data_IF_884479916004
#
_entry.id   IF_884479916004
#
_cell.length_a   1.000
_cell.length_b   1.000
_cell.length_c   1.000
_cell.angle_alpha   90.00
_cell.angle_beta   90.00
_cell.angle_gamma   90.00
#
_symmetry.space_group_name_H-M   'P 1'
#
loop_
_entity.id
_entity.type
_entity.pdbx_description
1 polymer ?
#
# COMPACT_ATOMS: atom_id res chain seq x y z
N UNK A 1 -0.65 -7.84 12.34
CA UNK A 1 -0.60 -6.74 12.98
C UNK A 1 -1.17 -6.03 12.73
N UNK A 2 -1.64 -4.71 13.59
CA UNK A 2 -2.33 -3.34 13.13
C UNK A 2 -1.68 -3.40 12.67
N UNK A 3 -2.48 -1.99 11.46
CA UNK A 3 -2.08 -0.89 10.49
C UNK A 3 -0.76 -0.09 11.22
N UNK A 4 0.61 -0.31 10.17
CA UNK A 4 1.82 0.38 10.59
C UNK A 4 2.37 1.27 9.49
N UNK A 5 2.88 2.68 10.27
CA UNK A 5 3.28 3.54 9.70
C UNK A 5 4.68 4.16 9.38
N UNK A 6 5.64 3.86 8.88
CA UNK A 6 6.55 4.48 8.77
C UNK A 6 7.02 5.97 9.60
N UNK A 7 8.45 5.91 10.25
CA UNK A 7 8.66 6.91 10.34
C UNK A 7 8.96 8.17 9.49
N UNK A 8 9.18 8.05 8.79
CA UNK A 8 9.37 8.81 7.50
C UNK A 8 7.52 9.40 6.93
N UNK A 9 6.64 8.48 6.93
CA UNK A 9 5.46 9.47 6.89
C UNK A 9 4.78 10.20 7.99
N UNK A 10 4.78 9.40 8.97
CA UNK A 10 4.83 10.08 10.70
C UNK A 10 5.42 11.60 10.60
N UNK A 11 7.02 11.93 10.33
CA UNK A 11 7.60 12.76 10.50
C UNK A 11 7.03 13.82 9.16
N UNK A 12 6.36 13.46 7.90
CA UNK A 12 6.49 13.81 6.86
C UNK A 12 4.53 14.82 6.90
N UNK A 13 3.94 13.86 8.03
CA UNK A 13 2.76 14.56 8.40
C UNK A 13 2.40 15.76 9.10
N UNK A 14 3.73 15.55 10.03
CA UNK A 14 3.60 16.61 11.38
C UNK A 14 4.37 17.74 11.16
N UNK A 15 5.44 17.53 9.99
CA UNK A 15 6.48 18.75 9.53
C UNK A 15 6.05 19.57 8.18
N UNK A 16 5.43 18.54 6.95
CA UNK A 16 5.69 18.76 5.92
C UNK A 16 4.64 19.21 4.86
N UNK A 17 3.44 18.32 5.36
CA UNK A 17 2.64 17.82 4.56
C UNK A 17 1.58 16.93 4.76
N UNK A 18 0.20 16.68 3.64
CA UNK A 18 -0.82 16.01 4.31
C UNK A 18 -0.36 14.51 3.92
N UNK A 19 -1.23 13.49 4.05
CA UNK A 19 -0.65 11.95 3.69
C UNK A 19 -0.73 11.98 2.47
N UNK A 20 -1.79 12.45 1.43
CA UNK A 20 -1.89 12.30 0.14
C UNK A 20 -0.42 12.51 -0.61
N UNK A 21 0.50 13.99 -0.06
CA UNK A 21 1.09 13.94 -1.05
C UNK A 21 2.89 13.29 -0.71
N UNK A 22 2.80 13.19 0.64
CA UNK A 22 3.86 11.95 1.07
C UNK A 22 3.75 10.77 -0.05
N UNK A 23 2.38 10.14 -0.62
CA UNK A 23 2.52 8.95 -1.08
C UNK A 23 1.79 8.93 -2.88
N UNK A 24 2.00 10.41 -3.12
CA UNK A 24 2.06 10.90 -4.54
C UNK A 24 2.94 10.56 -5.35
N UNK A 25 2.04 9.77 -6.57
CA UNK A 25 2.74 9.31 -7.61
C UNK A 25 3.33 7.83 -7.14
N UNK A 26 3.02 7.09 -6.08
CA UNK A 26 3.65 6.59 -5.00
C UNK A 26 3.04 4.76 -6.05
N UNK A 27 3.12 3.59 -5.19
CA UNK A 27 2.40 2.46 -5.89
C UNK A 27 2.07 1.50 -4.62
N UNK A 28 1.19 0.60 -4.36
CA UNK A 28 1.05 -0.60 -3.54
C UNK A 28 1.45 -1.88 -4.25
N UNK A 29 2.33 -2.20 -3.33
CA UNK A 29 2.61 -3.62 -3.73
C UNK A 29 1.91 -4.90 -2.43
N UNK A 30 2.17 -5.67 -3.23
CA UNK A 30 0.76 -6.55 -2.70
C UNK A 30 1.72 -7.85 -2.18
N UNK A 31 1.83 -8.21 -1.30
CA UNK A 31 3.01 -9.72 -1.00
C UNK A 31 1.95 -10.97 -0.25
N UNK A 32 2.50 -11.77 -0.50
CA UNK A 32 2.97 -13.37 0.24
C UNK A 32 3.93 -13.24 1.41
N UNK A 33 3.67 -14.11 2.20
CA UNK A 33 4.63 -14.38 3.71
C UNK A 33 4.17 -13.30 4.92
N UNK A 34 5.16 -13.14 5.84
CA UNK A 34 4.88 -12.70 7.22
C UNK A 34 5.69 -11.01 6.76
N UNK A 35 4.44 -10.32 7.27
CA UNK A 35 5.11 -9.08 7.10
C UNK A 35 6.07 -8.38 8.03
N UNK A 36 6.85 -7.06 7.29
CA UNK A 36 7.78 -6.59 8.23
C UNK A 36 7.42 -6.68 9.70
N UNK A 37 7.62 -5.87 10.78
CA UNK A 37 7.33 -5.62 12.06
C UNK A 37 6.87 -4.20 12.11
N UNK A 38 7.71 -3.55 11.25
CA UNK A 38 7.12 -2.31 10.97
C UNK A 38 7.23 -1.57 9.77
N UNK A 39 6.71 -0.65 9.11
CA UNK A 39 6.79 -0.15 7.88
C UNK A 39 8.49 0.53 7.57
N UNK A 40 8.97 0.69 8.66
CA UNK A 40 10.80 1.12 8.59
C UNK A 40 11.35 -0.53 8.15
N UNK A 41 10.94 -1.51 8.48
CA UNK A 41 11.85 -2.66 8.31
C UNK A 41 11.77 -2.70 6.72
N UNK A 42 12.81 -3.45 6.15
CA UNK A 42 13.33 -3.94 5.07
C UNK A 42 12.32 -4.86 4.37
N UNK A 43 12.07 -5.38 3.43
CA UNK A 43 10.91 -6.58 2.76
C UNK A 43 12.13 -7.43 3.20
N UNK A 44 11.13 -8.42 3.94
CA UNK A 44 11.80 -9.92 4.15
C UNK A 44 12.96 -10.44 5.34
N UNK A 45 12.67 -9.14 6.28
CA UNK A 45 13.00 -8.94 7.74
C UNK A 45 12.93 -10.08 8.63
N UNK A 46 11.76 -10.78 8.44
CA UNK A 46 10.64 -11.54 9.46
C UNK A 46 10.73 -12.82 8.82
N UNK A 47 10.87 -13.26 7.45
CA UNK A 47 11.08 -14.10 6.49
C UNK A 47 10.78 -14.25 5.24
N UNK A 48 10.62 -14.86 4.18
CA UNK A 48 10.73 -14.68 2.86
C UNK A 48 9.02 -14.06 2.52
N UNK A 49 9.13 -13.04 1.41
CA UNK A 49 8.28 -12.02 1.43
C UNK A 49 8.14 -12.40 -0.40
N UNK A 50 6.97 -12.76 -0.86
CA UNK A 50 6.49 -13.20 -2.70
C UNK A 50 6.13 -11.43 -3.40
N UNK A 51 6.56 -10.52 -3.80
CA UNK A 51 5.80 -9.78 -4.29
C UNK A 51 4.65 -10.52 -5.30
N UNK A 52 3.75 -10.19 -5.60
CA UNK A 52 2.49 -10.80 -5.97
C UNK A 52 2.01 -9.90 -7.14
N UNK A 53 1.64 -8.87 -6.56
CA UNK A 53 0.80 -7.73 -7.41
C UNK A 53 1.69 -6.22 -7.10
N UNK A 54 1.98 -5.02 -8.32
CA UNK A 54 2.26 -3.72 -8.16
C UNK A 54 1.34 -3.45 -8.81
N UNK A 55 0.18 -2.06 -8.17
CA UNK A 55 -0.67 -1.90 -8.51
C UNK A 55 -0.40 -0.69 -8.93
N UNK A 56 -0.87 0.27 -9.88
CA UNK A 56 -0.23 1.31 -10.68
C UNK A 56 -1.77 2.10 -11.18
N UNK A 57 -1.58 2.98 -11.69
CA UNK A 57 -2.58 3.88 -12.56
C UNK A 57 -2.53 2.51 -13.71
N UNK A 58 -4.08 1.97 -14.12
CA UNK A 58 -4.39 1.53 -15.46
C UNK A 58 -3.37 0.36 -15.49
N UNK A 59 -2.55 -0.35 -14.47
CA UNK A 59 -1.31 -1.17 -14.63
C UNK A 59 -0.11 -0.81 -16.23
N UNK A 60 -0.01 0.39 -15.78
CA UNK A 60 0.97 1.13 -16.81
C UNK A 60 2.45 1.58 -16.06
N UNK A 61 2.83 1.20 -14.49
CA UNK A 61 3.99 1.64 -13.95
C UNK A 61 3.41 3.26 -13.57
N UNK A 62 2.71 3.86 -14.24
CA UNK A 62 2.33 5.17 -13.70
C UNK A 62 1.85 5.26 -12.21
N UNK A 63 2.47 5.87 -11.39
CA UNK A 63 1.61 6.22 -10.12
C UNK A 63 0.72 6.78 -9.53
N UNK A 64 0.23 6.41 -8.53
CA UNK A 64 -1.36 6.62 -7.95
C UNK A 64 -1.51 8.25 -7.04
N UNK A 65 -2.79 8.23 -7.29
CA UNK A 65 -2.55 9.41 -6.40
C UNK A 65 -4.19 9.05 -5.77
N UNK A 66 -4.04 10.24 -4.41
CA UNK A 66 -5.16 9.76 -3.44
C UNK A 66 -5.80 11.16 -4.20
N UNK A 67 -7.49 11.42 -3.62
CA UNK A 67 -8.26 12.46 -3.94
C UNK A 67 -7.88 13.51 -3.29
N UNK A 68 -8.03 14.75 -4.21
CA UNK A 68 -7.63 16.36 -3.66
C UNK A 68 -8.43 16.61 -2.64
N UNK A 69 -8.97 15.96 -1.68
CA UNK A 69 -9.69 16.78 -0.88
C UNK A 69 -10.14 15.61 0.58
N UNK A 70 -9.47 16.14 2.25
CA UNK A 70 -10.35 14.72 2.93
C UNK A 70 -11.37 15.30 3.73
N UNK A 71 -11.98 13.85 4.02
CA UNK A 71 -13.63 14.31 4.12
C UNK A 71 -13.38 13.56 6.17
N UNK A 72 -13.81 14.06 7.26
CA UNK A 72 -13.52 13.44 8.70
C UNK A 72 -12.70 12.68 8.77
N UNK A 73 -11.46 13.31 8.30
CA UNK A 73 -10.21 12.47 8.78
C UNK A 73 -9.56 11.77 8.01
N UNK A 74 -10.30 11.38 6.55
CA UNK A 74 -10.63 10.18 5.71
C UNK A 74 -9.84 10.89 4.18
N UNK A 75 -9.29 9.97 3.59
CA UNK A 75 -8.62 11.00 2.46
C UNK A 75 -9.03 9.24 1.52
N UNK A 76 -9.60 9.42 0.48
CA UNK A 76 -9.54 7.93 -0.24
C UNK A 76 -8.80 7.98 -1.83
N UNK A 77 -8.83 6.72 -2.38
CA UNK A 77 -7.70 7.03 -3.90
C UNK A 77 -8.73 7.88 -4.90
N UNK A 78 -8.32 8.95 -5.54
CA UNK A 78 -8.61 9.21 -6.84
C UNK A 78 -9.58 8.47 -7.44
N UNK A 79 -11.12 8.95 -7.77
CA UNK A 79 -12.13 7.84 -8.22
C UNK A 79 -12.25 8.20 -9.86
N UNK A 80 -11.08 9.00 -10.42
CA UNK A 80 -10.90 9.13 -11.75
C UNK A 80 -10.02 7.93 -12.03
N UNK A 81 -9.23 7.56 -11.02
CA UNK A 81 -7.77 6.15 -11.71
C UNK A 81 -8.79 5.01 -11.09
N UNK A 82 -7.81 4.46 -12.29
CA UNK A 82 -8.38 2.87 -12.16
C UNK A 82 -7.38 2.22 -11.79
N UNK A 83 -6.97 1.81 -10.70
CA UNK A 83 -6.02 1.32 -10.00
C UNK A 83 -5.95 -0.20 -9.70
N UNK A 84 -5.12 -0.54 -10.39
CA UNK A 84 -4.76 -2.42 -10.78
C UNK A 84 -3.59 -2.25 -10.94
N UNK A 85 -3.01 -4.05 -10.81
CA UNK A 85 -1.93 -4.39 -11.53
C UNK A 85 -2.53 -6.04 -11.57
N UNK A 86 -1.00 -6.83 -13.00
CA UNK A 86 -1.69 -7.94 -13.41
C UNK A 86 -0.41 -8.38 -12.19
N UNK A 87 -0.88 -9.74 -11.63
CA UNK A 87 -0.31 -10.59 -10.59
C UNK A 87 1.24 -10.90 -11.42
N UNK A 88 2.36 -10.72 -11.00
CA UNK A 88 3.67 -11.42 -11.24
C UNK A 88 3.75 -12.99 -10.38
N UNK A 89 3.31 -12.89 -9.96
CA UNK A 89 3.20 -14.16 -8.94
C UNK A 89 2.20 -14.75 -8.14
N UNK A 90 1.76 -16.54 -8.48
CA UNK A 90 0.64 -17.29 -7.97
C UNK A 90 1.28 -17.12 -5.99
N UNK A 91 0.16 -16.59 -4.91
CA UNK A 91 0.20 -16.86 -3.82
C UNK A 91 -0.94 -16.32 -3.13
N UNK A 92 -1.36 -16.61 -1.52
CA UNK A 92 -2.02 -15.81 -0.71
C UNK A 92 -1.45 -13.95 -0.38
N UNK A 93 -2.31 -13.08 -0.97
CA UNK A 93 -2.01 -11.90 -0.96
C UNK A 93 -2.38 -11.76 1.11
N UNK A 94 -1.19 -11.53 1.69
CA UNK A 94 -1.22 -11.40 3.32
C UNK A 94 -1.16 -9.65 4.22
N UNK A 95 -0.66 -9.37 3.12
CA UNK A 95 -0.54 -7.87 3.14
C UNK A 95 -0.25 -7.01 2.36
N UNK A 96 0.29 -5.68 2.27
CA UNK A 96 0.17 -5.09 0.95
C UNK A 96 1.28 -3.89 2.22
N UNK A 97 1.63 -2.61 1.27
CA UNK A 97 2.62 -1.49 1.54
C UNK A 97 1.95 -0.56 0.34
N UNK A 98 1.81 0.50 0.91
CA UNK A 98 1.36 2.10 -0.07
C UNK A 98 3.22 2.49 0.35
N UNK A 99 3.63 3.28 -0.76
CA UNK A 99 5.10 3.46 -0.97
C UNK A 99 4.81 4.86 -1.53
N UNK A 100 5.77 5.66 -1.47
CA UNK A 100 6.13 6.99 -2.20
C UNK A 100 6.52 6.49 -3.71
N UNK A 101 6.62 7.51 -4.25
CA UNK A 101 7.58 7.32 -5.77
C UNK A 101 9.08 6.07 -5.76
N UNK A 102 9.68 6.62 -4.78
CA UNK A 102 11.05 6.73 -4.57
C UNK A 102 11.62 5.63 -3.87
N UNK A 103 10.30 4.09 -3.59
CA UNK A 103 10.51 3.12 -1.95
C UNK A 103 11.76 2.55 -2.69
N UNK A 104 12.16 1.54 -2.02
CA UNK A 104 13.29 1.03 -2.24
C UNK A 104 13.08 -0.52 -2.18
N UNK A 105 12.18 -0.89 -1.12
CA UNK A 105 12.03 -1.68 0.01
C UNK A 105 12.35 -1.95 0.94
N UNK A 106 13.63 -1.11 1.22
CA UNK A 106 14.82 -1.27 1.83
C UNK A 106 14.37 -0.86 3.51
N UNK A 107 14.99 -1.78 4.25
CA UNK A 107 15.02 -0.37 5.50
C UNK A 107 15.58 1.09 5.97
N UNK A 108 15.02 1.57 6.28
CA UNK A 108 14.81 3.01 6.00
C UNK A 108 13.80 3.67 7.01
N UNK A 109 14.13 4.84 7.64
CA UNK A 109 13.00 5.60 8.89
C UNK A 109 12.57 7.00 7.55
N UNK A 110 13.20 7.24 6.31
CA UNK A 110 12.78 8.53 5.91
C UNK A 110 11.70 8.14 4.31
N UNK A 111 11.21 6.85 4.10
CA UNK A 111 10.84 6.70 2.95
C UNK A 111 9.21 6.27 3.53
N UNK A 112 8.09 7.48 2.64
CA UNK A 112 6.54 7.40 3.25
C UNK A 112 6.27 6.31 3.06
N UNK A 113 5.90 5.02 3.97
CA UNK A 113 5.37 4.01 4.09
C UNK A 113 3.87 3.65 4.86
N UNK A 114 2.97 3.29 4.20
CA UNK A 114 1.99 3.00 4.86
C UNK A 114 1.47 1.28 4.37
N UNK A 115 1.86 0.82 5.76
CA UNK A 115 1.34 -0.95 5.73
C UNK A 115 0.56 -1.67 6.76
N UNK A 116 -0.58 -2.13 5.83
CA UNK A 116 -1.85 -2.97 6.43
C UNK A 116 -1.88 -4.37 6.23
N UNK A 117 -2.91 -5.30 6.27
CA UNK A 117 -3.13 -6.10 6.09
C UNK A 117 -3.68 -6.68 5.00
N UNK A 118 -4.00 -7.59 4.35
CA UNK A 118 -4.83 -8.45 3.38
C UNK A 118 -5.69 -9.04 4.20
N UNK A 119 -6.95 -9.41 3.56
CA UNK A 119 -8.03 -11.04 4.12
C UNK A 119 -8.81 -10.73 3.03
N UNK A 120 -9.91 -11.49 3.19
CA UNK A 120 -11.26 -11.18 2.77
C UNK A 120 -12.17 -10.62 3.43
N UNK A 121 -12.22 -10.20 4.85
CA UNK A 121 -13.13 -9.29 5.48
C UNK A 121 -12.00 -8.48 6.71
N UNK A 122 -12.16 -7.63 7.51
CA UNK A 122 -11.72 -7.36 8.51
C UNK A 122 -10.24 -6.77 8.64
N UNK A 123 -9.66 -6.88 7.37
CA UNK A 123 -8.58 -5.97 7.27
C UNK A 123 -8.36 -4.83 6.82
N UNK A 124 -7.52 -3.85 7.31
CA UNK A 124 -7.04 -2.88 6.07
C UNK A 124 -7.53 -2.57 4.28
N UNK A 125 -6.86 -3.82 3.76
CA UNK A 125 -7.08 -3.55 2.56
C UNK A 125 -7.84 -5.49 2.07
N UNK A 126 -9.27 -5.00 2.14
CA UNK A 126 -9.64 -6.63 1.75
C UNK A 126 -10.10 -6.63 0.24
N UNK A 127 -9.96 -8.01 -0.10
CA UNK A 127 -9.87 -8.38 -1.63
C UNK A 127 -11.01 -9.37 -0.99
N UNK A 128 -12.07 -9.77 -2.18
CA UNK A 128 -13.56 -10.85 -2.47
C UNK A 128 -12.53 -11.90 -2.37
N UNK A 129 -11.16 -12.45 -3.22
CA UNK A 129 -10.32 -13.75 -3.05
C UNK A 129 -8.52 -13.03 -2.68
N UNK A 130 -8.07 -13.65 -1.76
CA UNK A 130 -6.57 -13.32 -1.64
C UNK A 130 -6.08 -14.62 -2.01
N UNK A 131 -6.44 -15.49 -2.90
CA UNK A 131 -5.80 -16.14 -3.47
C UNK A 131 -5.38 -15.50 -4.62
N UNK A 132 -4.21 -15.17 -4.93
CA UNK A 132 -4.09 -14.87 -6.20
C UNK A 132 -3.29 -14.99 -7.43
N UNK A 133 -3.53 -15.38 -8.28
CA UNK A 133 -2.99 -16.64 -9.72
C UNK A 133 -2.03 -15.38 -10.16
N UNK A 134 -1.08 -15.37 -10.20
CA UNK A 134 -0.11 -14.89 -11.84
C UNK A 134 -0.88 -14.71 -13.02
N UNK A 135 -0.53 -14.01 -13.77
CA UNK A 135 -1.11 -13.30 -14.65
C UNK A 135 -3.02 -12.92 -14.89
N UNK A 136 -3.00 -12.76 -13.63
CA UNK A 136 -4.42 -12.39 -13.25
C UNK A 136 -4.64 -11.25 -12.50
N UNK A 137 -5.24 -9.60 -12.97
CA UNK A 137 -5.65 -8.63 -12.82
C UNK A 137 -6.10 -8.46 -11.16
N UNK A 138 -5.89 -7.84 -10.53
CA UNK A 138 -6.02 -7.03 -9.00
C UNK A 138 -6.30 -5.70 -9.20
N UNK A 139 -7.61 -5.23 -8.78
CA UNK A 139 -7.93 -4.06 -8.68
C UNK A 139 -8.35 -3.63 -7.82
N UNK A 140 -8.43 -2.44 -6.86
CA UNK A 140 -8.46 -1.95 -5.86
C UNK A 140 -9.52 -0.83 -6.43
N UNK A 141 -10.71 -0.75 -5.88
CA UNK A 141 -12.06 -0.14 -6.07
C UNK A 141 -12.36 0.48 -5.25
N UNK A 142 -11.83 0.25 -3.96
CA UNK A 142 -11.93 1.12 -2.69
C UNK A 142 -10.65 1.01 -1.75
N UNK A 143 -10.12 2.34 -1.36
CA UNK A 143 -8.79 2.62 -0.54
C UNK A 143 -9.01 3.76 -0.41
N UNK A 144 -8.87 3.78 1.41
CA UNK A 144 -8.89 5.09 2.01
C UNK A 144 -7.52 4.80 3.17
N UNK A 145 -7.07 6.17 3.55
CA UNK A 145 -6.68 6.45 4.32
C UNK A 145 -6.93 7.26 5.57
N UNK A 146 -7.29 6.85 6.53
CA UNK A 146 -8.09 7.10 7.84
C UNK A 146 -6.80 7.73 8.94
N UNK A 147 -6.69 9.25 9.47
CA UNK A 147 -6.50 9.22 10.79
C UNK A 147 -7.65 8.71 11.89
N UNK A 148 -7.08 8.26 12.89
CA UNK A 148 -7.81 8.43 14.41
C UNK A 148 -8.85 9.41 14.49
N UNK A 149 -9.81 9.04 14.69
CA UNK A 149 -10.89 10.19 15.48
C UNK A 149 -9.59 10.93 17.08
#
# INVERSE_FOLDING_TARGET
>A
MALSTSTGLRDYVLVTGPVRDAVDLGFIHIYSGIAPLTADDAIGSQGANILLVTISLDATATGLSMAATATNGTVEKDVSQIWRGTAANTGLAEWYRHVGPADTGSGTTTEPRYQGLIAQAGAELNMSDPNVVAGADQKIDFYLINLPA
#
